data_IF_326414867722
#
_entry.id   IF_326414867722
#
_cell.length_a   1.000
_cell.length_b   1.000
_cell.length_c   1.000
_cell.angle_alpha   90.00
_cell.angle_beta   90.00
_cell.angle_gamma   90.00
#
_symmetry.space_group_name_H-M   'P 1'
#
loop_
_entity.id
_entity.type
_entity.pdbx_description
1 polymer ?
#
# COMPACT_ATOMS: atom_id res chain seq x y z
N UNK A 1 5.83 25.83 -12.46
CA UNK A 1 5.10 24.35 -12.56
C UNK A 1 5.15 23.67 -11.83
N UNK A 2 4.73 22.74 -11.58
CA UNK A 2 4.80 22.45 -10.41
C UNK A 2 4.26 20.30 -10.82
N UNK A 3 5.17 20.11 -10.34
CA UNK A 3 4.91 18.70 -10.88
C UNK A 3 4.12 18.39 -9.68
N UNK A 4 3.16 17.21 -10.33
CA UNK A 4 2.55 16.57 -9.65
C UNK A 4 3.68 15.28 -8.88
N UNK A 5 3.25 15.64 -7.57
CA UNK A 5 3.60 14.17 -6.68
C UNK A 5 2.70 13.12 -7.06
N UNK A 6 3.26 11.94 -6.85
CA UNK A 6 2.69 10.68 -6.70
C UNK A 6 2.43 10.13 -5.82
N UNK A 7 1.12 9.69 -6.04
CA UNK A 7 0.42 9.21 -4.67
C UNK A 7 0.24 8.11 -4.29
N UNK A 8 1.19 7.45 -2.80
CA UNK A 8 1.06 6.37 -2.63
C UNK A 8 0.23 5.56 -2.04
N UNK A 9 -0.18 4.28 -1.61
CA UNK A 9 -0.88 4.03 -0.47
C UNK A 9 -0.48 3.02 0.32
N UNK A 10 -0.51 3.08 1.06
CA UNK A 10 0.51 2.29 1.97
C UNK A 10 -0.66 0.83 3.39
N UNK A 11 -0.88 0.07 3.02
CA UNK A 11 -1.58 -0.94 3.59
C UNK A 11 -0.61 -1.68 4.50
N UNK A 12 -0.82 -1.49 6.39
CA UNK A 12 -0.18 -2.83 6.73
C UNK A 12 -0.98 -2.62 7.80
N UNK A 13 -0.95 -3.52 8.68
CA UNK A 13 -1.23 -3.65 10.69
C UNK A 13 -1.10 -3.28 10.84
N UNK A 14 0.38 -2.95 10.52
CA UNK A 14 1.33 -2.93 11.77
C UNK A 14 1.75 -0.89 11.61
N UNK A 15 1.07 -0.50 13.07
CA UNK A 15 1.58 0.70 13.31
C UNK A 15 2.61 1.35 13.02
N UNK A 16 3.75 0.46 13.63
CA UNK A 16 4.84 1.25 13.41
C UNK A 16 5.64 1.43 12.44
N UNK A 17 5.35 -0.06 11.23
CA UNK A 17 6.28 0.14 9.84
C UNK A 17 4.94 0.93 9.06
N UNK A 18 4.04 0.77 9.21
CA UNK A 18 3.24 1.68 8.50
C UNK A 18 3.44 3.57 8.60
N UNK A 19 4.05 3.88 9.99
CA UNK A 19 4.19 4.85 10.34
C UNK A 19 5.83 5.57 9.84
N UNK A 20 6.37 4.37 9.92
CA UNK A 20 7.57 4.57 8.82
C UNK A 20 8.04 4.62 7.79
N UNK A 21 7.11 3.91 7.20
CA UNK A 21 6.82 3.79 5.56
C UNK A 21 6.28 5.25 5.25
N UNK A 22 5.79 5.78 6.07
CA UNK A 22 4.84 7.12 5.71
C UNK A 22 6.16 8.22 5.37
N UNK A 23 6.41 8.23 6.82
CA UNK A 23 7.41 9.32 6.61
C UNK A 23 9.02 9.52 6.41
N UNK A 24 9.12 8.23 5.55
CA UNK A 24 9.88 7.97 4.63
C UNK A 24 9.83 8.42 3.21
N UNK A 25 8.63 7.62 2.50
CA UNK A 25 7.86 8.03 1.47
C UNK A 25 7.76 9.69 1.71
N UNK A 26 7.34 10.59 2.21
CA UNK A 26 6.67 11.84 2.66
C UNK A 26 8.15 12.45 1.93
N UNK A 27 9.79 12.19 3.15
CA UNK A 27 10.63 12.78 2.66
C UNK A 27 11.05 13.09 1.75
N UNK A 28 10.93 11.46 0.82
CA UNK A 28 11.52 11.37 -0.52
C UNK A 28 10.65 12.01 -1.59
N UNK A 29 9.69 12.79 -1.05
CA UNK A 29 8.67 13.66 -2.19
C UNK A 29 7.18 13.07 -2.57
N UNK A 30 7.05 11.83 -2.34
CA UNK A 30 5.45 11.62 -2.54
C UNK A 30 4.03 12.13 -1.21
N UNK A 31 3.37 11.85 -1.88
CA UNK A 31 1.88 11.90 -1.25
C UNK A 31 1.59 10.41 -0.67
N UNK A 32 1.18 10.47 0.38
CA UNK A 32 1.00 9.53 1.03
C UNK A 32 -0.37 9.14 2.30
N UNK A 33 -1.11 8.08 1.65
CA UNK A 33 -2.42 7.56 2.49
C UNK A 33 -2.03 6.64 2.62
N UNK A 34 -2.50 6.15 3.90
CA UNK A 34 -2.03 4.88 4.75
C UNK A 34 -3.47 4.23 5.16
N UNK A 35 -3.60 2.45 5.48
CA UNK A 35 -4.60 1.83 5.70
C UNK A 35 -4.20 1.25 6.28
N UNK A 36 -4.71 0.56 7.43
CA UNK A 36 -4.70 -0.77 8.16
C UNK A 36 -5.29 -1.58 7.86
N UNK A 37 -6.29 -1.95 6.84
CA UNK A 37 -6.54 -2.88 6.80
C UNK A 37 -7.18 -3.33 4.87
N UNK A 38 -7.48 -3.95 4.50
CA UNK A 38 -8.07 -3.93 3.14
C UNK A 38 -9.02 -3.74 2.80
N UNK A 39 -10.11 -3.65 3.77
CA UNK A 39 -11.37 -2.88 3.84
C UNK A 39 -10.92 -1.24 4.23
N UNK A 40 -10.06 -0.89 4.80
CA UNK A 40 -9.75 0.56 4.74
C UNK A 40 -9.47 0.75 3.78
N UNK A 41 -8.26 -0.04 3.11
CA UNK A 41 -7.81 0.37 1.12
C UNK A 41 -8.64 0.36 0.62
N UNK A 42 -9.43 -0.90 0.55
CA UNK A 42 -11.24 -0.41 -0.48
C UNK A 42 -11.32 0.58 -0.52
N UNK A 43 -12.08 1.30 0.54
CA UNK A 43 -12.45 2.71 0.94
C UNK A 43 -11.76 3.98 0.38
N UNK A 44 -10.51 4.23 0.69
CA UNK A 44 -9.39 5.21 -0.64
C UNK A 44 -9.83 5.16 -1.37
N UNK A 45 -9.62 3.96 -1.96
CA UNK A 45 -8.84 3.56 -3.19
C UNK A 45 -10.36 3.59 -4.33
N UNK A 46 -11.74 3.65 -3.55
CA UNK A 46 -12.92 4.00 -4.29
C UNK A 46 -12.80 5.95 -4.62
N UNK A 47 -12.50 6.43 -3.18
CA UNK A 47 -12.83 7.73 -3.39
C UNK A 47 -11.28 8.48 -3.82
N UNK A 48 -10.41 8.05 -3.86
CA UNK A 48 -8.95 9.07 -4.11
C UNK A 48 -8.35 8.18 -5.03
N UNK A 49 -7.10 8.80 -6.04
CA UNK A 49 -6.53 8.08 -7.19
C UNK A 49 -5.03 8.07 -6.23
N UNK A 50 -4.57 7.25 -6.44
CA UNK A 50 -3.27 6.50 -6.16
C UNK A 50 -2.52 6.17 -7.60
N UNK A 51 -1.33 6.20 -7.08
CA UNK A 51 -0.03 5.83 -8.61
C UNK A 51 0.65 4.56 -7.96
N UNK A 52 0.79 4.10 -6.99
CA UNK A 52 0.99 2.89 -6.33
C UNK A 52 0.66 1.90 -5.21
N UNK A 53 0.18 1.39 -5.02
CA UNK A 53 0.39 0.32 -3.80
C UNK A 53 1.11 -0.06 -2.99
N UNK A 54 1.54 -0.01 -2.15
CA UNK A 54 3.06 -0.50 -0.89
C UNK A 54 1.55 -1.74 -0.34
N UNK A 55 1.46 -2.60 -0.32
CA UNK A 55 0.92 -4.06 0.22
C UNK A 55 1.93 -4.59 1.40
N UNK A 56 1.30 -5.03 2.73
CA UNK A 56 1.69 -6.14 3.52
C UNK A 56 1.17 -7.21 3.10
N UNK A 57 1.31 -8.62 2.21
CA UNK A 57 0.46 -9.18 2.36
C UNK A 57 -0.11 -10.48 3.51
N UNK A 58 0.96 -9.67 4.97
CA UNK A 58 0.69 -10.96 6.14
C UNK A 58 -0.64 -10.35 7.11
N UNK A 59 -1.91 -9.58 6.29
CA UNK A 59 -2.91 -8.99 7.06
C UNK A 59 -3.96 -9.67 7.32
N UNK A 60 -4.40 -9.52 8.85
CA UNK A 60 -5.74 -10.08 9.22
C UNK A 60 -6.96 -9.72 8.65
N UNK A 61 -7.88 -10.70 8.02
CA UNK A 61 -8.87 -10.61 7.67
C UNK A 61 -8.56 -10.75 6.13
N UNK A 62 -9.14 -10.13 5.21
CA UNK A 62 -8.96 -10.14 4.05
C UNK A 62 -7.58 -10.53 3.68
N UNK A 63 -7.01 -11.26 3.02
CA UNK A 63 -5.68 -11.27 2.49
C UNK A 63 -5.04 -10.51 1.49
N UNK A 64 -3.64 -10.33 1.63
CA UNK A 64 -3.33 -9.40 0.79
C UNK A 64 -3.51 -9.86 -1.03
N UNK A 65 -3.70 -11.41 -0.87
CA UNK A 65 -3.50 -12.01 -2.35
C UNK A 65 -4.98 -11.58 -2.62
N UNK A 66 -6.14 -11.68 -1.95
CA UNK A 66 -7.29 -11.32 -2.53
C UNK A 66 -7.54 -10.02 -2.54
N UNK A 67 -6.97 -8.75 -2.08
CA UNK A 67 -6.97 -7.32 -2.37
C UNK A 67 -5.90 -7.17 -3.45
N UNK A 68 -5.06 -7.79 -3.50
CA UNK A 68 -3.68 -7.69 -4.79
C UNK A 68 -4.96 -8.22 -6.12
N UNK A 69 -5.26 -9.13 -6.49
CA UNK A 69 -6.38 -9.45 -6.96
C UNK A 69 -7.30 -8.69 -8.02
N UNK A 70 -7.84 -8.03 -6.35
CA UNK A 70 -9.05 -6.78 -6.71
C UNK A 70 -8.54 -5.86 -7.28
N UNK A 71 -7.09 -5.17 -6.90
CA UNK A 71 -6.48 -4.23 -7.46
C UNK A 71 -6.47 -4.50 -9.19
N UNK A 72 -5.82 -5.41 -9.49
CA UNK A 72 -5.25 -6.06 -10.33
C UNK A 72 -5.89 -6.04 -12.00
N UNK A 73 -7.50 -6.49 -11.13
CA UNK A 73 -8.70 -6.36 -12.61
C UNK A 73 -9.25 -4.81 -12.25
N UNK A 74 -9.48 -4.08 -11.27
CA UNK A 74 -10.13 -3.20 -11.48
C UNK A 74 -9.38 -1.85 -11.41
N UNK A 75 -8.45 -2.01 -11.34
CA UNK A 75 -7.52 -0.58 -11.13
C UNK A 75 -6.01 -0.99 -12.15
N UNK A 76 -5.55 -1.66 -12.14
CA UNK A 76 -4.49 -1.67 -12.91
C UNK A 76 -3.22 -1.37 -12.27
N UNK A 77 -3.68 -1.23 -10.92
CA UNK A 77 -2.48 -0.08 -10.38
C UNK A 77 -1.40 -1.15 -9.68
N UNK A 78 0.03 -0.24 -10.38
CA UNK A 78 1.09 -0.94 -9.63
C UNK A 78 0.83 -1.19 -8.37
N UNK A 79 1.72 -2.65 -8.00
CA UNK A 79 1.24 -3.33 -6.41
C UNK A 79 2.90 -3.74 -6.04
N UNK A 80 3.27 -3.23 -5.02
CA UNK A 80 4.35 -3.60 -4.10
C UNK A 80 4.21 -4.15 -3.10
N UNK A 81 4.57 -5.67 -3.21
CA UNK A 81 4.10 -6.51 -1.91
C UNK A 81 5.00 -6.47 -1.05
N UNK A 82 5.19 -6.56 0.52
CA UNK A 82 5.80 -6.88 1.37
C UNK A 82 5.99 -7.65 2.00
N UNK A 83 6.74 -8.61 2.79
CA UNK A 83 6.37 -9.60 3.68
C UNK A 83 7.17 -9.46 4.86
N UNK A 84 6.48 -10.30 5.77
CA UNK A 84 6.86 -9.77 7.23
C UNK A 84 8.14 -10.06 7.68
N UNK A 85 8.42 -10.80 6.51
CA UNK A 85 9.67 -11.09 7.25
C UNK A 85 10.69 -11.52 6.51
N UNK A 86 11.22 -10.71 6.11
CA UNK A 86 11.91 -10.35 4.91
C UNK A 86 12.72 -11.28 4.81
N UNK A 87 13.10 -12.36 5.08
CA UNK A 87 13.68 -13.42 4.66
C UNK A 87 13.12 -14.11 3.55
N UNK A 88 14.04 -14.51 3.12
CA UNK A 88 13.67 -15.12 2.44
C UNK A 88 12.77 -15.74 1.29
N UNK A 89 12.72 -15.14 1.13
CA UNK A 89 11.60 -15.39 0.25
C UNK A 89 12.07 -15.91 -0.99
N UNK A 90 12.58 -16.20 -0.85
CA UNK A 90 13.23 -16.24 -1.97
C UNK A 90 13.23 -17.97 -2.08
N UNK A 91 12.97 -18.51 -1.64
CA UNK A 91 12.91 -19.78 -2.22
C UNK A 91 12.67 -20.30 -2.94
#
# INVERSE_FOLDING_TARGET
MTETQAHLLVVDDDERIRGLLQKFLIRNGFLVSVARDAAQARRLLLGLDFDMLILDVMMPGEDGISLTRFLRQSLGLPILLLTARGETVNR
#
